data_IF_951494344149
#
_entry.id   IF_951494344149
#
_cell.length_a   1.000
_cell.length_b   1.000
_cell.length_c   1.000
_cell.angle_alpha   90.00
_cell.angle_beta   90.00
_cell.angle_gamma   90.00
#
_symmetry.space_group_name_H-M   'P 1'
#
loop_
_entity.id
_entity.type
_entity.pdbx_description
1 polymer ?
#
# COMPACT_ATOMS: atom_id res chain seq x y z
N UNK A 1 -16.19 9.24 20.82
CA UNK A 1 -17.57 7.98 20.64
C UNK A 1 -16.53 7.31 21.72
N UNK A 2 -17.64 6.09 22.08
CA UNK A 2 -17.48 5.05 22.83
C UNK A 2 -16.52 3.85 22.05
N UNK A 3 -15.67 2.78 22.11
CA UNK A 3 -15.67 1.86 21.49
C UNK A 3 -16.58 1.21 22.09
N UNK A 4 -17.00 0.45 20.35
CA UNK A 4 -18.06 -0.46 20.67
C UNK A 4 -19.21 -0.15 20.26
N UNK A 5 -19.27 1.24 19.92
CA UNK A 5 -20.69 1.97 19.06
C UNK A 5 -20.51 1.37 17.48
N UNK A 6 -22.06 1.22 17.17
CA UNK A 6 -22.56 1.37 15.30
C UNK A 6 -22.76 2.76 14.96
N UNK A 7 -22.53 3.64 15.66
CA UNK A 7 -22.72 4.97 15.30
C UNK A 7 -21.28 5.19 14.84
N UNK A 8 -21.93 5.66 13.24
CA UNK A 8 -20.95 6.61 12.32
C UNK A 8 -21.17 7.76 12.31
N UNK A 9 -19.99 9.04 12.54
CA UNK A 9 -20.08 10.32 12.20
C UNK A 9 -18.99 10.68 11.43
N UNK A 10 -19.85 11.61 10.72
CA UNK A 10 -18.68 12.21 9.09
C UNK A 10 -18.16 12.77 9.89
N UNK A 11 -16.59 13.20 9.89
CA UNK A 11 -15.52 13.88 10.51
C UNK A 11 -15.13 15.31 9.66
N UNK A 12 -15.30 14.75 8.33
CA UNK A 12 -15.06 15.77 7.45
C UNK A 12 -15.28 15.11 5.41
N UNK A 13 -15.56 16.21 4.56
CA UNK A 13 -15.26 16.05 3.29
C UNK A 13 -13.70 16.42 2.28
N UNK A 14 -13.50 16.17 1.55
CA UNK A 14 -12.79 16.65 0.60
C UNK A 14 -13.91 17.28 -0.35
N UNK A 15 -13.78 17.87 -0.99
CA UNK A 15 -14.67 17.95 -2.52
C UNK A 15 -13.15 17.56 -3.53
N UNK A 16 -13.77 16.62 -4.80
CA UNK A 16 -13.02 16.55 -5.74
C UNK A 16 -12.64 17.83 -6.33
N UNK A 17 -11.23 17.91 -6.64
CA UNK A 17 -10.75 18.84 -7.63
C UNK A 17 -10.89 18.62 -9.15
N UNK A 18 -11.28 19.23 -10.20
CA UNK A 18 -10.83 19.14 -11.83
C UNK A 18 -11.35 17.94 -11.98
N UNK A 19 -13.19 17.74 -12.50
CA UNK A 19 -13.06 16.67 -13.27
C UNK A 19 -14.81 16.30 -13.26
N UNK A 20 -15.34 15.47 -14.23
CA UNK A 20 -16.92 15.02 -13.99
C UNK A 20 -17.15 13.91 -13.19
N UNK A 21 -16.11 13.42 -12.48
CA UNK A 21 -15.88 12.61 -11.71
C UNK A 21 -14.99 12.36 -10.00
N UNK A 22 -15.69 11.68 -9.35
CA UNK A 22 -15.08 11.19 -8.01
C UNK A 22 -13.42 10.75 -8.43
N UNK A 23 -12.70 11.38 -8.27
CA UNK A 23 -11.22 10.14 -8.26
C UNK A 23 -11.31 8.85 -7.18
N UNK A 24 -10.62 7.71 -7.70
CA UNK A 24 -10.55 6.92 -7.39
C UNK A 24 -9.89 6.81 -5.87
N UNK A 25 -9.70 5.70 -5.10
CA UNK A 25 -9.86 5.64 -3.34
C UNK A 25 -9.65 4.59 -3.26
N UNK A 26 -8.57 4.01 -2.95
CA UNK A 26 -8.74 2.23 -2.16
C UNK A 26 -8.28 2.25 -0.96
N UNK A 27 -7.09 3.07 -0.38
CA UNK A 27 -6.85 3.74 0.45
C UNK A 27 -6.35 4.75 0.91
N UNK A 28 -6.27 5.19 2.26
CA UNK A 28 -5.26 6.37 2.76
C UNK A 28 -4.68 6.30 3.93
N UNK A 29 -3.73 7.28 4.18
CA UNK A 29 -3.11 7.39 5.20
C UNK A 29 -3.28 8.20 6.18
N UNK A 30 -2.88 8.03 7.24
CA UNK A 30 -3.45 8.26 8.72
C UNK A 30 -2.25 8.78 9.55
N UNK A 31 -2.63 10.17 10.27
CA UNK A 31 -1.55 10.12 11.35
C UNK A 31 -2.09 10.50 12.60
N UNK A 32 -1.02 10.91 13.80
CA UNK A 32 -1.56 11.27 15.10
C UNK A 32 -2.51 11.86 14.67
N UNK A 33 -2.47 13.09 14.27
CA UNK A 33 -3.38 14.13 13.69
C UNK A 33 -4.16 14.69 12.44
N UNK A 34 -3.75 13.99 11.44
CA UNK A 34 -4.29 14.45 10.24
C UNK A 34 -4.93 13.07 9.77
N UNK A 35 -5.51 13.00 9.01
CA UNK A 35 -5.97 12.15 7.76
C UNK A 35 -6.02 12.76 6.51
N UNK A 36 -5.17 11.80 5.27
CA UNK A 36 -4.49 12.57 4.39
C UNK A 36 -5.54 11.22 2.96
N UNK A 37 -6.22 12.59 2.20
CA UNK A 37 -7.09 11.85 1.76
C UNK A 37 -6.03 12.31 0.59
N UNK A 38 -5.83 11.31 -0.73
CA UNK A 38 -5.23 10.84 -1.90
C UNK A 38 -6.35 11.51 -2.88
N UNK A 39 -6.21 12.30 -3.96
CA UNK A 39 -6.82 12.58 -5.42
C UNK A 39 -6.03 12.19 -6.83
N UNK A 40 -6.11 10.95 -7.25
CA UNK A 40 -4.99 10.41 -8.07
C UNK A 40 -6.28 10.88 -9.80
N UNK A 41 -5.60 11.07 -10.82
CA UNK A 41 -5.57 10.60 -11.94
C UNK A 41 -6.63 9.89 -12.38
N UNK A 42 -7.17 9.08 -12.04
CA UNK A 42 -7.39 7.55 -11.79
C UNK A 42 -9.17 8.10 -11.48
N UNK A 43 -9.96 7.96 -12.68
CA UNK A 43 -11.71 8.44 -11.87
C UNK A 43 -12.52 7.30 -12.23
N UNK A 44 -13.40 7.49 -11.85
CA UNK A 44 -15.10 7.26 -12.35
C UNK A 44 -15.49 7.43 -13.53
N UNK A 45 -15.76 6.80 -14.59
CA UNK A 45 -16.73 7.31 -15.73
C UNK A 45 -17.73 7.05 -15.44
N UNK A 46 -18.40 8.23 -14.97
CA UNK A 46 -19.77 8.48 -15.24
C UNK A 46 -20.70 8.04 -16.01
N UNK A 47 -20.47 8.34 -17.56
CA UNK A 47 -20.93 7.81 -18.84
C UNK A 47 -21.06 6.15 -18.87
N UNK A 48 -20.00 5.14 -18.38
CA UNK A 48 -19.70 4.23 -18.45
C UNK A 48 -20.99 3.65 -16.82
N UNK A 49 -20.75 4.12 -15.58
CA UNK A 49 -21.58 3.50 -14.94
C UNK A 49 -22.79 3.88 -14.98
N UNK A 50 -23.49 4.43 -15.94
CA UNK A 50 -24.67 4.71 -16.30
C UNK A 50 -25.73 3.88 -17.43
N UNK A 51 -24.31 3.53 -18.15
CA UNK A 51 -24.92 3.14 -19.54
C UNK A 51 -24.73 1.15 -19.26
N UNK A 52 -23.75 1.56 -18.02
CA UNK A 52 -23.77 -0.23 -17.87
C UNK A 52 -23.21 -1.33 -19.12
N UNK A 53 -22.26 -0.26 -20.04
CA UNK A 53 -21.52 -1.07 -21.31
C UNK A 53 -20.66 -1.52 -20.59
N UNK A 54 -20.09 -2.60 -21.58
CA UNK A 54 -18.53 -3.33 -21.44
C UNK A 54 -17.25 -2.30 -21.92
N UNK A 55 -16.25 -2.08 -20.91
CA UNK A 55 -15.53 -1.16 -21.17
C UNK A 55 -13.99 -1.79 -20.81
N UNK A 56 -13.06 -1.46 -21.55
CA UNK A 56 -11.74 -1.59 -21.44
C UNK A 56 -10.98 -1.52 -20.04
N UNK A 57 -11.75 -0.37 -19.23
CA UNK A 57 -11.02 -0.27 -18.16
C UNK A 57 -12.05 -0.49 -17.10
N UNK A 58 -13.38 -1.13 -17.12
CA UNK A 58 -14.81 -1.25 -16.61
C UNK A 58 -15.46 -0.09 -16.28
N UNK A 59 -14.91 0.76 -14.89
CA UNK A 59 -15.58 1.74 -14.72
C UNK A 59 -14.40 2.96 -14.44
N UNK A 60 -13.03 2.76 -14.81
CA UNK A 60 -12.81 3.68 -14.77
C UNK A 60 -11.81 4.81 -16.03
N UNK A 61 -11.45 5.74 -15.94
CA UNK A 61 -10.69 6.28 -16.83
C UNK A 61 -9.43 7.16 -16.52
N UNK A 62 -8.75 7.41 -17.12
CA UNK A 62 -7.20 8.33 -16.74
C UNK A 62 -7.19 9.84 -17.41
N UNK A 63 -7.51 10.61 -16.15
CA UNK A 63 -7.87 11.86 -16.63
C UNK A 63 -5.91 12.71 -15.92
N UNK A 64 -5.16 12.79 -17.06
CA UNK A 64 -3.60 12.90 -16.21
C UNK A 64 -4.10 14.66 -15.87
N UNK A 65 -4.79 15.76 -16.53
CA UNK A 65 -5.17 16.88 -16.54
C UNK A 65 -5.69 17.41 -15.22
N UNK A 66 -6.64 16.77 -14.86
CA UNK A 66 -6.90 17.23 -13.91
C UNK A 66 -5.68 17.14 -12.71
N UNK A 67 -4.66 16.69 -12.60
CA UNK A 67 -3.57 16.84 -11.82
C UNK A 67 -3.69 15.49 -10.44
N UNK A 68 -2.42 15.67 -10.03
CA UNK A 68 -2.23 14.39 -8.70
C UNK A 68 -2.55 15.28 -7.66
N UNK A 69 -3.09 14.68 -6.29
CA UNK A 69 -3.47 15.96 -5.11
C UNK A 69 -3.47 14.77 -3.86
N UNK A 70 -2.56 15.51 -2.81
CA UNK A 70 -3.16 15.24 -1.59
C UNK A 70 -3.88 16.47 -0.33
N UNK A 71 -5.00 15.50 0.34
CA UNK A 71 -5.34 16.93 0.94
C UNK A 71 -5.18 16.20 2.30
N UNK A 72 -4.65 16.99 3.25
CA UNK A 72 -4.46 17.19 4.76
C UNK A 72 -5.78 17.26 5.48
N UNK A 73 -6.22 16.71 6.28
CA UNK A 73 -7.54 16.98 6.88
C UNK A 73 -7.25 16.87 8.62
N UNK A 74 -7.28 17.56 8.62
CA UNK A 74 -7.31 17.62 10.35
C UNK A 74 -8.49 16.41 11.42
N UNK A 75 -7.62 15.73 11.91
CA UNK A 75 -8.89 14.80 12.72
C UNK A 75 -10.06 15.30 13.59
N UNK A 76 -9.43 16.44 14.63
CA UNK A 76 -9.75 16.99 15.30
C UNK A 76 -11.49 17.78 15.17
N UNK A 77 -10.84 18.29 13.73
CA UNK A 77 -11.83 19.79 13.25
C UNK A 77 -12.62 19.42 12.09
N UNK A 78 -12.02 18.13 11.16
CA UNK A 78 -12.61 17.99 9.97
C UNK A 78 -12.28 18.61 9.45
N UNK A 79 -11.48 20.03 9.20
CA UNK A 79 -11.01 20.73 8.27
C UNK A 79 -9.41 20.22 7.36
N UNK A 80 -9.45 20.79 6.02
CA UNK A 80 -8.24 20.49 5.43
C UNK A 80 -7.11 21.69 5.59
N UNK A 81 -6.65 21.51 5.97
CA UNK A 81 -5.49 22.51 6.99
C UNK A 81 -4.32 22.76 5.61
N UNK A 82 -4.61 21.67 4.54
CA UNK A 82 -3.69 21.82 3.45
C UNK A 82 -4.08 21.15 2.41
N UNK A 83 -3.84 21.49 1.14
CA UNK A 83 -4.10 20.86 -0.28
C UNK A 83 -2.72 20.87 -1.47
N UNK A 84 -1.75 20.39 -1.32
CA UNK A 84 -1.32 20.44 -2.34
C UNK A 84 -1.06 19.74 -3.52
N UNK A 85 -0.69 19.95 -4.81
CA UNK A 85 -0.49 19.17 -6.22
C UNK A 85 1.25 18.23 -6.03
N UNK A 86 0.74 17.01 -6.48
CA UNK A 86 1.90 16.03 -6.24
C UNK A 86 1.67 15.99 -7.93
N UNK A 87 3.47 15.02 -8.37
CA UNK A 87 3.72 14.26 -9.28
C UNK A 87 2.18 13.23 -9.43
N UNK A 88 1.92 12.75 -10.70
CA UNK A 88 0.93 11.71 -11.39
C UNK A 88 0.97 10.51 -10.21
N UNK A 89 0.50 9.65 -10.03
CA UNK A 89 0.65 8.34 -9.50
C UNK A 89 -0.30 7.76 -9.69
N UNK A 90 -0.77 6.19 -9.23
CA UNK A 90 -1.28 5.16 -9.20
C UNK A 90 -0.89 4.74 -8.02
N UNK A 91 -1.86 4.17 -7.05
CA UNK A 91 -1.36 3.59 -5.79
C UNK A 91 -2.77 2.84 -5.09
N UNK A 92 -2.78 1.48 -4.63
CA UNK A 92 -3.82 0.74 -3.93
C UNK A 92 -3.16 1.43 -2.58
N UNK A 93 -2.68 0.75 -2.65
CA UNK A 93 -2.15 0.60 -0.82
C UNK A 93 -0.95 1.83 -0.08
N UNK A 94 -1.52 2.48 0.52
CA UNK A 94 -0.57 3.28 1.55
C UNK A 94 -0.26 2.29 2.57
N UNK A 95 0.93 2.58 2.83
CA UNK A 95 1.89 1.82 3.65
C UNK A 95 2.18 2.43 5.04
N UNK A 96 2.27 3.90 5.08
CA UNK A 96 2.30 4.56 6.47
C UNK A 96 1.90 5.80 6.58
N UNK A 97 1.47 7.11 7.34
CA UNK A 97 2.01 7.92 7.41
C UNK A 97 2.47 8.70 8.67
N UNK A 98 3.40 9.68 8.83
CA UNK A 98 3.88 9.98 10.13
C UNK A 98 3.84 11.95 9.84
N UNK A 99 3.76 12.29 11.33
CA UNK A 99 4.71 13.99 10.84
C UNK A 99 6.11 13.66 11.13
N UNK A 100 6.30 15.15 10.65
CA UNK A 100 7.23 15.81 11.05
C UNK A 100 7.20 17.01 11.55
N UNK A 101 8.32 17.29 12.62
CA UNK A 101 8.13 18.04 13.87
C UNK A 101 9.28 19.06 13.70
N UNK A 102 9.67 20.05 14.10
CA UNK A 102 10.47 21.06 14.26
C UNK A 102 11.05 21.43 15.69
N UNK A 103 11.87 21.40 16.01
CA UNK A 103 12.54 21.65 17.56
C UNK A 103 11.54 21.92 18.35
N UNK A 104 10.67 22.91 18.18
CA UNK A 104 9.74 23.54 18.79
C UNK A 104 8.44 22.45 19.29
N UNK A 105 8.44 21.71 18.54
CA UNK A 105 7.75 20.52 18.62
C UNK A 105 6.43 20.63 17.31
N UNK A 106 6.15 21.88 16.70
CA UNK A 106 5.40 22.19 15.41
C UNK A 106 5.69 21.24 14.43
N UNK A 107 4.15 20.66 13.60
CA UNK A 107 4.00 20.02 12.85
C UNK A 107 4.23 20.85 11.61
N UNK A 108 5.87 20.61 10.56
CA UNK A 108 6.02 20.83 9.52
C UNK A 108 5.71 20.43 8.31
N UNK A 109 5.47 19.11 8.14
CA UNK A 109 5.38 18.47 6.90
C UNK A 109 4.49 17.04 7.09
N UNK A 110 3.78 16.40 6.52
CA UNK A 110 3.42 15.06 6.69
C UNK A 110 3.99 14.36 5.43
N UNK A 111 4.67 13.27 6.18
CA UNK A 111 5.10 11.75 5.39
C UNK A 111 4.49 11.04 5.38
N UNK A 112 4.18 10.36 3.66
CA UNK A 112 3.06 9.07 3.55
C UNK A 112 3.95 8.18 2.61
N UNK A 113 4.16 6.98 3.19
CA UNK A 113 4.93 6.02 2.18
C UNK A 113 3.38 5.11 1.40
N UNK A 114 4.03 4.97 0.16
CA UNK A 114 2.79 3.87 -0.71
C UNK A 114 3.40 2.46 -1.47
N UNK A 115 2.93 1.89 -2.11
CA UNK A 115 3.06 1.10 -3.50
C UNK A 115 3.06 1.79 -4.55
N UNK A 116 3.69 2.61 -4.82
CA UNK A 116 3.64 3.57 -5.94
C UNK A 116 3.77 2.53 -6.84
N UNK A 117 2.72 3.02 -7.80
CA UNK A 117 2.67 1.80 -9.61
C UNK A 117 2.80 3.32 -10.72
N UNK A 118 3.02 3.18 -11.76
CA UNK A 118 3.18 3.74 -13.07
C UNK A 118 2.21 4.67 -12.80
N UNK A 119 2.32 5.86 -13.47
CA UNK A 119 0.89 6.34 -13.64
C UNK A 119 0.23 6.66 -14.65
N UNK A 120 -0.55 5.47 -14.59
CA UNK A 120 -1.25 4.49 -15.98
C UNK A 120 -2.34 4.35 -15.77
N UNK A 121 -3.00 3.21 -16.92
CA UNK A 121 -3.84 2.15 -16.30
C UNK A 121 -3.28 1.11 -16.35
N UNK A 122 -1.91 0.78 -16.69
CA UNK A 122 -1.00 -0.78 -17.30
C UNK A 122 -1.51 -1.92 -15.92
N UNK A 123 -1.26 -1.53 -14.83
CA UNK A 123 -1.57 -2.14 -13.60
C UNK A 123 -2.88 -2.89 -13.59
N UNK A 124 -4.29 -2.04 -13.97
CA UNK A 124 -5.79 -2.83 -14.17
C UNK A 124 -5.48 -3.25 -15.09
N UNK A 125 -4.98 -3.31 -16.44
CA UNK A 125 -5.07 -4.33 -17.41
C UNK A 125 -4.10 -5.40 -17.30
N UNK A 126 -2.90 -5.46 -16.67
CA UNK A 126 -2.30 -6.88 -16.22
C UNK A 126 -2.78 -7.65 -15.14
N UNK A 127 -3.26 -6.94 -13.82
CA UNK A 127 -4.34 -7.67 -12.90
C UNK A 127 -6.01 -8.47 -13.25
N UNK A 128 -5.92 -8.32 -15.20
CA UNK A 128 -6.87 -9.10 -15.27
C UNK A 128 -7.01 -10.82 -15.02
N UNK A 129 -7.58 -11.47 -15.07
CA UNK A 129 -7.19 -13.15 -14.78
C UNK A 129 -6.84 -13.33 -15.67
N UNK A 130 -7.41 -13.21 -17.05
CA UNK A 130 -6.58 -14.04 -18.85
C UNK A 130 -5.19 -13.69 -18.34
N UNK A 131 -4.65 -12.88 -17.84
CA UNK A 131 -2.84 -12.29 -18.14
C UNK A 131 -2.42 -12.74 -17.10
N UNK A 132 -3.33 -12.98 -15.91
CA UNK A 132 -2.45 -13.87 -14.71
C UNK A 132 -2.43 -14.85 -14.97
N UNK A 133 -3.58 -15.67 -15.69
CA UNK A 133 -3.32 -17.45 -16.06
C UNK A 133 -2.35 -17.42 -17.35
N UNK A 134 -1.68 -17.04 -17.67
CA UNK A 134 -1.43 -16.95 -19.63
C UNK A 134 0.39 -16.67 -19.19
N UNK A 135 1.16 -16.55 -18.29
CA UNK A 135 2.20 -16.38 -18.11
C UNK A 135 2.96 -17.55 -18.96
N UNK A 136 3.64 -17.08 -20.14
CA UNK A 136 4.45 -17.60 -20.80
C UNK A 136 6.66 -17.36 -20.43
N UNK A 137 6.72 -17.38 -19.48
CA UNK A 137 8.28 -17.25 -19.03
C UNK A 137 8.28 -15.37 -18.92
N UNK A 138 8.23 -14.89 -19.58
CA UNK A 138 8.03 -13.07 -19.92
C UNK A 138 8.08 -12.06 -19.43
N UNK A 139 8.67 -11.27 -18.56
CA UNK A 139 8.47 -10.10 -17.63
C UNK A 139 7.13 -9.47 -18.07
N UNK A 140 6.00 -9.59 -17.23
CA UNK A 140 4.67 -8.69 -17.69
C UNK A 140 4.34 -8.00 -16.53
N UNK A 141 5.14 -8.03 -15.13
CA UNK A 141 4.13 -7.46 -14.11
C UNK A 141 4.90 -6.19 -14.25
N UNK A 142 4.18 -4.97 -14.26
CA UNK A 142 4.14 -3.40 -13.99
C UNK A 142 5.65 -2.99 -13.09
N UNK A 143 6.27 -1.85 -13.54
CA UNK A 143 7.25 -1.63 -12.11
C UNK A 143 6.50 -0.95 -11.43
N UNK A 144 6.38 -1.08 -9.80
CA UNK A 144 6.54 -0.52 -8.75
C UNK A 144 7.18 -0.41 -8.05
N UNK A 145 6.65 0.47 -6.86
CA UNK A 145 8.04 0.98 -5.67
C UNK A 145 8.11 1.55 -4.34
N UNK A 146 8.58 1.82 -3.52
CA UNK A 146 7.99 2.29 -2.76
C UNK A 146 8.33 3.84 -2.85
N UNK A 147 6.62 4.65 -2.92
CA UNK A 147 7.23 6.00 -3.09
C UNK A 147 6.76 6.52 -2.07
N UNK A 148 7.38 8.33 -1.75
CA UNK A 148 7.67 9.08 -0.51
C UNK A 148 6.89 9.84 -0.87
N UNK A 149 5.77 10.42 -0.17
CA UNK A 149 5.30 12.09 -0.19
C UNK A 149 5.52 12.65 0.63
N UNK A 150 6.11 13.59 0.43
CA UNK A 150 6.75 14.48 1.49
C UNK A 150 5.13 15.64 1.18
N UNK A 151 4.90 16.19 2.07
CA UNK A 151 3.83 17.04 1.82
C UNK A 151 3.66 18.69 3.23
N UNK A 152 4.76 19.42 2.39
CA UNK A 152 4.25 20.42 3.35
C UNK A 152 3.02 21.03 3.95
N UNK A 153 3.56 21.71 5.38
CA UNK A 153 2.21 22.13 6.13
C UNK A 153 2.56 23.84 6.24
N UNK A 154 3.33 24.51 4.97
CA UNK A 154 4.06 26.22 5.39
C UNK A 154 3.40 26.84 4.39
N UNK A 155 2.10 26.03 3.81
CA UNK A 155 1.36 26.69 3.09
C UNK A 155 1.97 26.64 1.21
N UNK A 156 2.77 25.87 1.30
CA UNK A 156 3.68 25.37 -0.04
C UNK A 156 1.99 24.87 -0.61
N UNK A 157 2.13 25.15 -2.25
CA UNK A 157 0.72 24.18 -3.45
C UNK A 157 1.74 23.49 -3.07
N UNK A 158 2.59 22.27 -3.55
CA UNK A 158 3.45 21.76 -4.03
C UNK A 158 3.83 20.62 -2.94
N UNK A 159 3.53 19.19 -3.22
CA UNK A 159 4.23 18.16 -2.60
C UNK A 159 5.41 17.80 -3.35
N UNK A 160 5.55 16.61 -2.81
CA UNK A 160 7.13 15.66 -3.99
C UNK A 160 6.29 14.48 -3.83
N UNK A 161 6.87 13.80 -4.34
CA UNK A 161 6.92 12.37 -4.48
C UNK A 161 8.44 11.73 -5.40
N UNK A 162 9.10 10.60 -3.89
CA UNK A 162 10.44 10.14 -4.34
C UNK A 162 10.32 8.66 -4.24
N UNK A 163 11.44 7.91 -4.59
CA UNK A 163 11.28 6.37 -4.61
C UNK A 163 12.35 6.70 -2.78
N UNK A 164 11.59 6.27 -2.09
CA UNK A 164 11.92 5.63 -0.28
C UNK A 164 13.38 4.83 -0.38
N UNK A 165 13.45 4.18 -1.49
CA UNK A 165 14.72 2.95 -1.44
C UNK A 165 14.82 2.73 -3.12
N UNK A 166 16.08 2.32 -3.18
CA UNK A 166 16.35 2.09 -5.14
C UNK A 166 15.14 0.91 -5.14
N UNK A 167 14.66 0.64 -6.31
CA UNK A 167 13.59 -0.11 -6.79
C UNK A 167 14.02 -1.64 -6.79
N UNK A 168 15.22 -1.57 -6.84
CA UNK A 168 16.10 -2.80 -7.45
C UNK A 168 15.83 -3.77 -5.93
N UNK A 169 15.70 -3.02 -5.18
CA UNK A 169 16.24 -3.46 -3.71
C UNK A 169 14.48 -4.58 -3.81
N UNK A 170 13.96 -4.47 -4.35
CA UNK A 170 12.80 -5.18 -4.29
C UNK A 170 12.04 -5.79 -5.36
N UNK A 171 13.03 -5.78 -6.44
CA UNK A 171 12.68 -6.30 -7.77
C UNK A 171 11.85 -5.69 -8.67
N UNK A 172 11.97 -3.88 -8.12
CA UNK A 172 10.69 -3.51 -9.15
C UNK A 172 9.46 -3.70 -9.16
N UNK A 173 8.93 -5.01 -7.65
CA UNK A 173 7.79 -5.19 -7.39
C UNK A 173 7.32 -4.48 -5.87
N UNK A 174 5.97 -4.50 -5.74
CA UNK A 174 5.55 -3.38 -4.39
C UNK A 174 4.06 -3.54 -4.37
N UNK A 175 3.76 -4.35 -3.69
CA UNK A 175 2.15 -4.71 -3.01
C UNK A 175 1.67 -4.76 -1.83
N UNK A 176 0.55 -4.93 -1.74
CA UNK A 176 -0.17 -5.35 -0.50
C UNK A 176 0.86 -6.01 0.87
N UNK A 177 1.27 -4.38 1.21
CA UNK A 177 1.90 -4.32 2.14
C UNK A 177 1.29 -3.89 3.63
N UNK A 178 2.41 -4.27 4.79
CA UNK A 178 1.82 -4.16 6.19
C UNK A 178 3.12 -3.51 6.63
N UNK A 179 2.72 -3.27 8.05
CA UNK A 179 3.59 -2.67 9.00
C UNK A 179 3.78 -2.98 10.64
N UNK A 180 4.60 -2.92 11.41
CA UNK A 180 4.26 -2.87 13.17
C UNK A 180 2.81 -2.04 13.30
N UNK A 181 1.93 -2.74 13.92
CA UNK A 181 0.95 -1.30 13.97
C UNK A 181 1.06 -0.75 15.10
N UNK A 182 1.82 -0.74 16.03
CA UNK A 182 2.56 0.08 16.91
C UNK A 182 2.94 1.11 16.42
N UNK A 183 3.25 1.17 15.15
CA UNK A 183 4.39 2.44 14.42
C UNK A 183 3.67 2.89 13.67
N UNK A 184 1.48 2.57 13.24
CA UNK A 184 0.71 3.01 12.55
C UNK A 184 0.83 4.37 13.13
N UNK A 185 0.92 5.67 11.82
CA UNK A 185 0.86 6.87 11.79
C UNK A 185 1.96 7.47 12.88
N UNK A 186 3.19 6.93 13.01
CA UNK A 186 4.01 6.91 13.51
C UNK A 186 5.46 7.08 12.73
N UNK A 187 6.60 7.77 12.69
CA UNK A 187 7.58 7.37 12.23
C UNK A 187 8.36 6.39 12.60
N UNK A 188 8.49 5.43 11.28
CA UNK A 188 8.80 4.09 11.63
C UNK A 188 9.82 3.63 10.05
N UNK A 189 10.66 2.24 10.42
CA UNK A 189 11.41 1.64 9.83
C UNK A 189 11.17 0.71 8.61
N UNK A 190 9.91 -0.46 9.20
CA UNK A 190 10.53 -1.36 8.89
C UNK A 190 8.83 -1.37 8.02
N UNK A 191 8.48 -2.34 6.58
CA UNK A 191 7.69 -2.24 6.03
C UNK A 191 7.84 -3.69 5.44
N UNK A 192 6.87 -4.84 5.45
CA UNK A 192 7.14 -5.89 4.75
C UNK A 192 5.77 -5.55 3.44
N UNK A 193 5.97 -6.75 2.48
CA UNK A 193 5.26 -6.28 1.49
C UNK A 193 5.09 -7.36 0.34
N UNK A 194 4.23 -7.56 -0.77
CA UNK A 194 4.76 -8.62 -1.48
C UNK A 194 5.28 -7.66 -2.65
N UNK A 195 6.70 -8.60 -3.17
CA UNK A 195 7.68 -7.97 -3.89
C UNK A 195 8.01 -8.60 -5.47
N UNK A 196 8.85 -8.47 -5.94
CA UNK A 196 8.80 -9.47 -7.40
C UNK A 196 10.62 -10.11 -7.48
N UNK A 197 10.35 -11.23 -7.45
CA UNK A 197 11.99 -11.77 -8.44
C UNK A 197 11.17 -12.13 -9.92
N UNK A 198 12.18 -10.93 -10.57
CA UNK A 198 11.42 -11.35 -12.57
C UNK A 198 12.64 -12.21 -12.94
N UNK A 199 11.95 -12.52 -14.14
CA UNK A 199 10.81 -12.18 -14.93
C UNK A 199 9.56 -13.15 -13.99
N UNK A 200 8.59 -11.93 -14.29
CA UNK A 200 6.94 -12.65 -13.41
C UNK A 200 6.12 -11.85 -13.95
N UNK A 201 4.20 -12.31 -13.91
CA UNK A 201 3.36 -11.77 -13.97
C UNK A 201 2.67 -11.48 -13.22
N UNK A 202 3.26 -11.78 -11.58
CA UNK A 202 2.25 -10.87 -10.49
C UNK A 202 3.67 -11.30 -9.43
N UNK A 203 3.21 -10.63 -8.23
CA UNK A 203 4.16 -10.84 -6.87
C UNK A 203 4.63 -12.08 -6.57
N UNK A 204 5.52 -12.71 -6.22
CA UNK A 204 6.31 -13.92 -6.32
C UNK A 204 7.32 -14.07 -4.82
N UNK A 205 7.34 -12.76 -4.02
CA UNK A 205 8.77 -12.61 -3.25
C UNK A 205 7.69 -12.42 -1.74
N UNK A 206 8.06 -12.41 -0.48
CA UNK A 206 7.47 -11.33 0.67
C UNK A 206 9.15 -10.71 0.46
N UNK A 207 9.10 -9.14 0.89
CA UNK A 207 9.92 -8.57 1.32
C UNK A 207 10.08 -7.53 2.55
N UNK A 208 11.32 -7.76 3.16
CA UNK A 208 10.84 -7.09 4.19
C UNK A 208 12.06 -5.38 4.00
N UNK A 209 11.48 -4.34 4.00
CA UNK A 209 12.15 -3.14 3.34
C UNK A 209 12.54 -2.17 4.82
N UNK A 210 13.87 -2.06 4.89
CA UNK A 210 14.22 -0.95 5.69
C UNK A 210 14.52 0.37 5.86
N UNK A 211 13.57 1.09 5.74
CA UNK A 211 13.20 2.39 5.31
C UNK A 211 15.04 3.69 5.59
N UNK A 212 15.52 3.33 6.91
CA UNK A 212 16.50 4.07 6.89
C UNK A 212 17.73 3.76 6.36
N UNK A 213 18.03 2.49 6.36
CA UNK A 213 19.26 1.64 5.61
C UNK A 213 19.26 1.22 3.78
N UNK A 214 18.16 1.96 3.58
CA UNK A 214 17.37 2.07 2.23
C UNK A 214 17.65 0.66 1.74
N UNK A 215 17.42 -0.65 2.22
CA UNK A 215 18.11 -1.78 2.21
C UNK A 215 16.89 -2.80 1.60
N UNK A 216 16.64 -4.04 1.17
CA UNK A 216 15.24 -5.09 1.31
C UNK A 216 16.16 -6.28 1.54
N UNK A 217 15.05 -6.72 2.70
CA UNK A 217 15.27 -8.83 2.21
C UNK A 217 14.33 -9.35 1.38
N UNK A 218 14.53 -10.70 1.01
CA UNK A 218 13.51 -10.94 -0.16
C UNK A 218 13.35 -12.46 0.14
N UNK A 219 12.40 -12.62 0.55
CA UNK A 219 11.89 -14.66 0.48
C UNK A 219 11.31 -15.02 -0.75
N UNK A 220 11.76 -15.91 -1.02
CA UNK A 220 11.56 -16.93 -2.55
C UNK A 220 11.77 -18.50 -2.71
N UNK A 221 10.15 -18.59 -3.37
CA UNK A 221 10.79 -19.93 -3.18
C UNK A 221 9.77 -20.28 -4.92
N UNK A 222 10.21 -21.35 -5.84
CA UNK A 222 10.02 -21.43 -7.02
C UNK A 222 8.34 -22.17 -7.01
N UNK A 223 7.54 -21.40 -7.62
CA UNK A 223 6.22 -21.61 -7.73
C UNK A 223 5.61 -21.35 -6.82
N UNK A 224 5.91 -20.67 -5.38
CA UNK A 224 5.18 -20.14 -4.45
C UNK A 224 4.40 -18.63 -4.70
N UNK A 225 3.57 -17.99 -4.56
CA UNK A 225 2.82 -16.84 -4.66
C UNK A 225 2.18 -16.28 -3.38
N UNK A 226 2.44 -15.92 -2.64
CA UNK A 226 2.79 -15.31 -1.53
C UNK A 226 1.24 -14.10 -1.17
N UNK A 227 0.49 -14.35 -0.18
CA UNK A 227 -0.67 -13.41 0.54
C UNK A 227 0.28 -12.08 0.64
N UNK A 228 -0.63 -11.08 0.86
CA UNK A 228 0.36 -10.11 2.04
C UNK A 228 0.96 -10.38 2.90
N UNK A 229 1.95 -10.39 3.40
CA UNK A 229 2.43 -10.18 4.27
C UNK A 229 1.94 -9.50 5.84
N UNK A 230 1.81 -10.31 7.00
CA UNK A 230 1.24 -9.66 8.47
C UNK A 230 2.22 -9.97 9.86
N UNK A 231 2.97 -8.41 9.92
CA UNK A 231 3.35 -8.65 10.97
C UNK A 231 3.07 -9.03 12.82
N UNK A 232 3.45 -9.72 13.73
CA UNK A 232 2.95 -9.98 14.52
C UNK A 232 4.02 -10.04 15.65
N UNK A 233 4.01 -8.71 16.67
CA UNK A 233 5.14 -8.60 17.21
C UNK A 233 4.99 -9.55 18.55
N UNK A 234 6.37 -9.68 18.54
CA UNK A 234 6.86 -10.70 20.12
C UNK A 234 6.00 -10.02 21.65
N UNK A 235 5.44 -10.61 22.30
CA UNK A 235 4.94 -9.86 23.42
C UNK A 235 6.09 -9.50 24.31
N UNK A 236 6.43 -8.03 24.35
CA UNK A 236 7.50 -7.47 25.32
C UNK A 236 8.65 -7.02 24.69
N UNK A 237 8.22 -6.74 23.25
CA UNK A 237 9.39 -6.24 21.67
C UNK A 237 9.39 -4.88 22.07
N UNK A 238 10.54 -4.77 21.75
CA UNK A 238 10.77 -3.27 22.41
C UNK A 238 11.74 -2.53 20.72
N UNK A 239 12.22 -3.48 20.14
CA UNK A 239 12.56 -3.44 18.44
C UNK A 239 11.18 -3.62 17.58
N UNK A 240 11.37 -2.59 16.75
CA UNK A 240 10.28 -2.24 15.63
C UNK A 240 9.83 -3.91 14.96
N UNK A 241 10.93 -4.57 14.72
CA UNK A 241 11.23 -5.62 13.74
C UNK A 241 10.64 -6.91 14.72
N UNK A 242 11.20 -7.52 16.31
CA UNK A 242 10.86 -8.36 17.26
C UNK A 242 9.73 -8.78 17.20
N UNK A 243 9.45 -10.22 16.27
CA UNK A 243 8.39 -10.64 16.01
C UNK A 243 8.16 -11.69 14.96
N UNK A 244 7.46 -11.44 13.79
CA UNK A 244 7.59 -13.00 13.41
C UNK A 244 6.60 -11.85 11.51
N UNK A 245 6.68 -12.41 10.58
CA UNK A 245 5.88 -12.18 9.78
C UNK A 245 5.23 -13.45 8.75
N UNK A 246 3.74 -12.99 8.90
CA UNK A 246 3.07 -14.40 8.23
C UNK A 246 2.72 -14.34 7.16
N UNK A 247 2.61 -15.29 6.23
CA UNK A 247 2.11 -15.18 4.70
C UNK A 247 1.27 -16.30 4.53
N UNK A 248 0.24 -16.55 3.87
CA UNK A 248 0.01 -18.03 3.36
C UNK A 248 -0.03 -18.02 2.10
N UNK A 249 0.83 -18.98 1.53
CA UNK A 249 1.55 -19.29 0.34
C UNK A 249 0.52 -20.40 -0.33
N UNK A 250 0.39 -19.98 -1.85
CA UNK A 250 -0.40 -20.54 -2.94
C UNK A 250 0.33 -21.13 -3.60
N UNK A 251 0.72 -22.61 -3.73
CA UNK A 251 1.61 -23.34 -4.43
C UNK A 251 1.02 -23.07 -6.22
N UNK A 252 2.11 -23.54 -6.92
CA UNK A 252 1.62 -23.79 -8.20
C UNK A 252 1.05 -25.30 -8.42
N UNK A 253 0.97 -26.36 -7.88
CA UNK A 253 0.38 -27.56 -7.52
C UNK A 253 -0.72 -27.64 -7.10
N UNK A 254 -1.37 -26.40 -6.48
CA UNK A 254 -2.77 -26.24 -5.95
C UNK A 254 -2.91 -26.10 -4.27
N UNK A 255 -1.70 -26.71 -3.92
CA UNK A 255 -1.70 -26.93 -2.72
C UNK A 255 -1.11 -25.29 -1.70
N UNK A 256 -1.19 -25.83 -0.76
CA UNK A 256 -0.83 -24.23 0.16
C UNK A 256 0.25 -24.88 1.48
N UNK A 257 0.05 -23.45 2.16
CA UNK A 257 0.98 -22.95 3.48
C UNK A 257 0.91 -21.83 4.08
N UNK A 258 0.54 -21.84 5.26
CA UNK A 258 1.21 -20.48 5.93
C UNK A 258 2.14 -20.47 6.29
N UNK A 259 3.52 -19.45 6.15
CA UNK A 259 4.63 -19.58 6.15
C UNK A 259 5.01 -18.44 7.41
N UNK A 260 6.05 -19.12 7.78
CA UNK A 260 6.17 -17.96 9.11
C UNK A 260 8.05 -17.48 8.94
N UNK A 261 8.18 -16.20 8.99
CA UNK A 261 9.63 -15.58 9.01
C UNK A 261 9.75 -14.68 10.31
N UNK A 262 11.14 -14.69 10.77
CA UNK A 262 11.49 -14.06 11.59
C UNK A 262 11.45 -12.29 11.26
N UNK A 263 10.91 -12.04 12.25
CA UNK A 263 11.04 -10.29 11.88
C UNK A 263 11.87 -9.58 11.52
N UNK A 264 13.05 -9.90 12.08
CA UNK A 264 14.54 -9.14 11.89
C UNK A 264 15.59 -9.83 11.32
N UNK A 265 15.59 -11.31 11.53
CA UNK A 265 16.29 -11.52 10.13
C UNK A 265 15.81 -11.85 8.93
N UNK A 266 14.51 -11.79 8.67
CA UNK A 266 13.60 -12.41 7.31
C UNK A 266 13.57 -14.19 7.26
N UNK A 267 14.35 -14.18 7.88
CA UNK A 267 14.59 -15.99 7.57
C UNK A 267 13.24 -16.93 7.99
N UNK A 268 12.97 -18.26 7.28
CA UNK A 268 12.00 -18.80 7.56
C UNK A 268 12.06 -19.74 9.04
N UNK A 269 11.38 -19.61 9.48
CA UNK A 269 11.41 -20.01 11.01
C UNK A 269 10.36 -21.62 11.09
N UNK A 270 9.69 -21.18 10.27
CA UNK A 270 7.80 -22.80 10.29
C UNK A 270 7.62 -22.43 8.71
N UNK A 271 6.99 -23.76 8.87
CA UNK A 271 5.27 -23.05 8.05
C UNK A 271 4.49 -25.11 8.15
N UNK A 272 3.26 -24.28 7.84
CA UNK A 272 2.19 -25.43 8.32
C UNK A 272 1.67 -25.80 7.19
N UNK A 273 1.38 -26.88 6.61
CA UNK A 273 0.59 -26.97 5.26
C UNK A 273 -0.74 -27.19 5.58
N UNK A 274 -1.81 -26.73 4.49
CA UNK A 274 -3.16 -26.97 4.41
C UNK A 274 -3.48 -27.97 4.10
N UNK A 275 -4.94 -28.46 4.51
CA UNK A 275 -5.61 -30.03 4.02
C UNK A 275 -6.00 -29.79 2.91
N UNK A 276 -6.05 -28.88 2.13
CA UNK A 276 -6.93 -28.25 0.75
C UNK A 276 -5.84 -27.35 0.24
N UNK A 277 -6.10 -26.88 -0.93
CA UNK A 277 -5.74 -25.97 -2.16
C UNK A 277 -6.09 -24.75 -1.28
N UNK A 278 -5.26 -23.83 -1.70
CA UNK A 278 -5.34 -22.24 -1.21
C UNK A 278 -5.31 -21.67 -2.46
N UNK A 279 -6.99 -20.69 -2.68
CA UNK A 279 -6.66 -19.71 -3.78
C UNK A 279 -6.08 -18.43 -3.47
N UNK A 280 -5.41 -17.75 -4.51
CA UNK A 280 -4.68 -16.57 -3.99
C UNK A 280 -5.66 -15.44 -2.85
N UNK A 281 -5.21 -15.24 -2.08
CA UNK A 281 -6.65 -14.00 -1.27
C UNK A 281 -5.72 -13.05 -1.71
N UNK A 282 -6.52 -11.90 -0.82
CA UNK A 282 -5.66 -10.35 -0.87
C UNK A 282 -5.82 -10.19 0.63
N UNK A 283 -6.65 -9.35 1.35
CA UNK A 283 -6.11 -9.27 2.76
C UNK A 283 -7.05 -10.08 3.69
N UNK A 284 -5.94 -9.66 4.88
CA UNK A 284 -6.21 -10.55 6.08
C UNK A 284 -6.07 -9.73 7.75
N UNK A 285 -6.34 -9.72 8.70
CA UNK A 285 -5.68 -9.74 10.21
C UNK A 285 -5.27 -10.31 10.83
N UNK A 286 -4.14 -10.29 11.99
CA UNK A 286 -4.13 -10.92 13.21
C UNK A 286 -5.21 -10.67 14.49
N UNK A 287 -6.06 -11.88 14.98
CA UNK A 287 -7.11 -11.38 16.07
C UNK A 287 -6.11 -11.82 17.60
N UNK A 288 -5.38 -11.40 18.17
CA UNK A 288 -4.70 -11.92 19.26
C UNK A 288 -6.05 -12.85 19.95
N UNK A 289 -5.45 -14.22 20.81
CA UNK A 289 -6.83 -14.41 21.56
C UNK A 289 -7.18 -13.59 22.88
N UNK A 290 -8.07 -13.31 23.65
CA UNK A 290 -8.11 -12.51 24.32
C UNK A 290 -8.14 -13.40 25.86
#
# INVERSE_FOLDING_TARGET
>A
MEPGSNERKVIGRVDCRGGPAPGWVHSFPVTEHYVIVPEMPLRYCAQNLLRAEPTPLYKFEWHPDSKGFMHVMCKASGKIVGSVEVPLFVTFHFINAYEEKDEDGRVTAVVADCCEHNADTTILEKLRLQNLRSFMGEDVLPDARVGRFIIPLDGSPYGKLEAALDPEQHGKGMDMCSINPAYLGKKYRYAYACGAQRPCNFPNTLTKIDLLEKKAKNWHEEGAVPSEPFFVARPGATEEDDGVVISMISEKNGDGFALLLDGSTFEEIARAKFPYGLPYGLHGCWVPKK
#
